data_IF_758394834590
#
_entry.id   IF_758394834590
#
_cell.length_a   1.000
_cell.length_b   1.000
_cell.length_c   1.000
_cell.angle_alpha   90.00
_cell.angle_beta   90.00
_cell.angle_gamma   90.00
#
_symmetry.space_group_name_H-M   'P 1'
#
loop_
_entity.id
_entity.type
_entity.pdbx_description
1 polymer ?
#
# COMPACT_ATOMS: atom_id res chain seq x y z
N UNK A 1 -21.60 1.27 -26.07
CA UNK A 1 -21.15 2.18 -25.39
C UNK A 1 -22.03 3.70 -25.63
N UNK A 2 -21.75 4.23 -24.35
CA UNK A 2 -22.27 5.63 -25.00
C UNK A 2 -21.86 6.69 -25.49
N UNK A 3 -22.87 7.24 -26.78
CA UNK A 3 -21.94 8.63 -27.69
C UNK A 3 -21.68 9.86 -26.56
N UNK A 4 -22.15 9.79 -25.78
CA UNK A 4 -21.66 10.89 -24.94
C UNK A 4 -20.43 11.00 -24.12
N UNK A 5 -19.58 9.64 -23.88
CA UNK A 5 -18.22 9.21 -23.64
C UNK A 5 -17.33 10.05 -23.94
N UNK A 6 -16.17 10.53 -23.04
CA UNK A 6 -15.09 11.22 -24.25
C UNK A 6 -14.72 9.90 -24.47
N UNK A 7 -13.09 9.94 -25.65
CA UNK A 7 -12.66 8.85 -26.21
C UNK A 7 -11.35 7.97 -24.70
N UNK A 8 -11.22 9.04 -24.36
CA UNK A 8 -10.39 8.28 -22.92
C UNK A 8 -11.30 7.14 -22.33
N UNK A 9 -12.36 7.34 -22.13
CA UNK A 9 -13.13 6.45 -20.94
C UNK A 9 -13.66 5.24 -21.62
N UNK A 10 -13.18 5.21 -23.03
CA UNK A 10 -13.27 4.06 -23.80
C UNK A 10 -12.34 3.05 -23.83
N UNK A 11 -10.90 3.56 -23.40
CA UNK A 11 -9.89 2.89 -23.64
C UNK A 11 -9.53 2.46 -21.86
N UNK A 12 -10.36 3.25 -21.01
CA UNK A 12 -10.37 2.91 -19.89
C UNK A 12 -10.59 0.90 -19.04
N UNK A 13 -9.54 0.36 -18.04
CA UNK A 13 -9.48 -0.51 -17.66
C UNK A 13 -9.66 -0.21 -15.91
N UNK A 14 -10.72 0.04 -15.20
CA UNK A 14 -10.61 0.21 -14.30
C UNK A 14 -10.20 -0.43 -13.28
N UNK A 15 -10.01 -0.45 -11.98
CA UNK A 15 -9.15 -1.48 -11.12
C UNK A 15 -10.75 -2.00 -10.47
N UNK A 16 -10.59 -3.41 -10.37
CA UNK A 16 -11.54 -4.34 -9.59
C UNK A 16 -10.97 -4.39 -8.15
N UNK A 17 -11.66 -3.75 -6.94
CA UNK A 17 -11.23 -3.73 -5.70
C UNK A 17 -11.35 -5.23 -5.03
N UNK A 18 -10.79 -5.61 -3.91
CA UNK A 18 -11.05 -6.32 -3.10
C UNK A 18 -13.04 -6.23 -2.56
N UNK A 19 -13.61 -7.82 -3.19
CA UNK A 19 -14.54 -7.75 -2.63
C UNK A 19 -14.49 -7.24 -0.60
N UNK A 20 -16.17 -6.76 -0.73
CA UNK A 20 -16.31 -6.49 0.77
C UNK A 20 -17.38 -7.29 1.11
N UNK A 21 -17.84 -8.78 1.58
CA UNK A 21 -19.04 -9.25 1.54
C UNK A 21 -19.83 -8.95 3.36
N UNK A 22 -21.31 -8.28 3.22
CA UNK A 22 -21.68 -8.30 4.37
C UNK A 22 -22.33 -9.57 4.68
N UNK A 23 -21.36 -10.68 5.49
CA UNK A 23 -22.14 -11.64 6.24
C UNK A 23 -21.63 -11.62 7.52
N UNK A 24 -22.52 -12.47 8.04
CA UNK A 24 -22.34 -12.53 9.97
C UNK A 24 -21.41 -13.71 9.97
N UNK A 25 -20.45 -12.89 11.47
CA UNK A 25 -19.00 -13.62 11.82
C UNK A 25 -18.12 -14.00 10.63
N UNK A 26 -18.11 -13.17 10.03
CA UNK A 26 -17.01 -12.64 8.48
C UNK A 26 -15.21 -12.96 9.36
N UNK A 27 -14.78 -13.57 8.99
CA UNK A 27 -13.25 -13.75 9.00
C UNK A 27 -13.04 -12.92 7.53
N UNK A 28 -12.44 -11.69 7.91
CA UNK A 28 -11.69 -10.87 6.54
C UNK A 28 -10.65 -10.51 6.66
N UNK A 29 -9.92 -11.38 6.25
CA UNK A 29 -8.62 -11.32 5.20
C UNK A 29 -7.99 -11.06 4.08
N UNK A 30 -8.54 -10.10 3.10
CA UNK A 30 -8.08 -9.82 2.16
C UNK A 30 -7.77 -8.77 1.84
N UNK A 31 -8.15 -7.49 2.34
CA UNK A 31 -8.00 -6.12 1.97
C UNK A 31 -6.59 -5.33 2.47
N UNK A 32 -5.88 -6.27 3.55
CA UNK A 32 -4.94 -5.77 4.20
C UNK A 32 -5.22 -4.52 5.19
N UNK A 33 -6.02 -4.63 5.98
CA UNK A 33 -6.91 -3.69 6.65
C UNK A 33 -6.13 -4.28 8.26
N UNK A 34 -5.51 -2.96 9.41
CA UNK A 34 -5.12 -3.72 10.39
C UNK A 34 -6.36 -4.20 11.60
N UNK A 35 -5.93 -5.28 12.06
CA UNK A 35 -7.13 -5.77 12.80
C UNK A 35 -7.42 -5.37 13.63
N UNK A 36 -6.41 -3.92 14.54
CA UNK A 36 -7.12 -3.27 15.84
C UNK A 36 -7.84 -1.90 15.12
N UNK A 37 -8.06 -1.31 15.91
CA UNK A 37 -8.76 -0.52 15.94
C UNK A 37 -8.09 0.95 15.69
N UNK A 38 -8.51 2.50 15.82
CA UNK A 38 -7.69 3.59 15.71
C UNK A 38 -7.19 3.30 17.26
N UNK A 39 -6.04 4.58 17.10
CA UNK A 39 -5.99 5.01 18.63
C UNK A 39 -7.09 5.71 19.60
N UNK A 40 -7.20 5.74 20.55
CA UNK A 40 -8.18 6.15 21.42
C UNK A 40 -8.23 7.62 21.64
N UNK A 41 -6.89 8.09 21.00
CA UNK A 41 -6.67 9.40 20.78
C UNK A 41 -7.17 10.08 19.55
N UNK A 42 -7.08 9.08 18.34
CA UNK A 42 -7.59 9.50 17.45
C UNK A 42 -9.27 9.80 17.32
N UNK A 43 -10.19 9.02 18.01
CA UNK A 43 -11.31 8.76 18.20
C UNK A 43 -11.89 10.15 19.39
N UNK A 44 -10.60 10.48 19.88
CA UNK A 44 -11.55 11.77 20.69
C UNK A 44 -11.30 12.99 19.92
N UNK A 45 -9.79 12.91 19.16
CA UNK A 45 -9.90 14.03 18.20
C UNK A 45 -11.20 14.06 17.16
N UNK A 46 -11.27 13.25 16.51
CA UNK A 46 -12.79 13.22 15.99
C UNK A 46 -14.08 13.09 16.51
N UNK A 47 -14.25 13.10 18.12
CA UNK A 47 -15.61 13.80 18.34
C UNK A 47 -15.08 15.32 18.69
N UNK A 48 -14.22 15.46 19.14
CA UNK A 48 -13.49 16.98 19.08
C UNK A 48 -13.82 17.78 17.90
N UNK A 49 -13.68 17.26 16.81
CA UNK A 49 -13.79 18.18 15.38
C UNK A 49 -15.49 17.87 15.13
N UNK A 50 -15.86 17.12 15.56
CA UNK A 50 -17.58 17.60 14.91
C UNK A 50 -18.71 18.40 15.86
N UNK A 51 -18.66 19.77 14.97
CA UNK A 51 -19.35 20.70 15.62
C UNK A 51 -19.34 21.81 14.07
N UNK A 52 -19.91 22.92 14.39
CA UNK A 52 -20.29 23.55 13.73
C UNK A 52 -19.19 23.86 12.51
N UNK A 53 -17.99 24.01 12.95
CA UNK A 53 -16.77 23.85 12.12
C UNK A 53 -16.83 23.27 10.56
N UNK A 54 -17.63 22.13 10.78
CA UNK A 54 -17.84 21.61 9.92
C UNK A 54 -18.61 22.19 8.39
N UNK A 55 -19.37 23.21 8.59
CA UNK A 55 -19.53 24.12 7.71
C UNK A 55 -18.76 24.97 6.99
N UNK A 56 -17.13 25.03 7.28
CA UNK A 56 -16.24 25.91 6.96
C UNK A 56 -15.50 24.61 6.01
N UNK A 57 -14.82 25.27 5.09
CA UNK A 57 -13.73 24.68 4.24
C UNK A 57 -12.40 24.15 5.28
N UNK A 58 -11.92 22.99 4.96
CA UNK A 58 -10.86 22.48 5.70
C UNK A 58 -9.07 23.43 5.07
N UNK A 59 -8.25 23.65 5.92
CA UNK A 59 -6.63 24.15 5.40
C UNK A 59 -6.65 23.54 4.06
N UNK A 60 -6.38 24.11 2.80
CA UNK A 60 -6.26 23.57 1.57
C UNK A 60 -4.89 23.07 1.27
N UNK A 61 -3.76 23.65 2.42
CA UNK A 61 -2.41 22.94 2.37
C UNK A 61 -2.27 21.99 3.59
N UNK A 62 -3.26 21.58 4.81
CA UNK A 62 -3.22 20.74 5.29
C UNK A 62 -2.08 21.03 6.35
N UNK A 63 -1.61 22.26 7.03
CA UNK A 63 -0.36 22.66 7.31
C UNK A 63 0.06 22.20 8.52
N UNK A 64 -1.21 22.11 9.44
CA UNK A 64 -0.83 21.13 10.73
C UNK A 64 -0.44 19.73 10.76
N UNK A 65 -1.18 19.12 9.75
CA UNK A 65 -0.66 17.51 9.60
C UNK A 65 0.62 17.23 8.71
N UNK A 66 1.00 18.50 7.82
CA UNK A 66 2.07 18.41 7.29
C UNK A 66 3.49 18.39 7.90
N UNK A 67 3.24 19.49 8.99
CA UNK A 67 4.25 19.97 9.96
C UNK A 67 4.37 18.45 11.01
N UNK A 68 3.47 18.09 11.13
CA UNK A 68 3.35 16.92 12.17
C UNK A 68 3.68 15.48 11.55
N UNK A 69 3.77 15.47 10.28
CA UNK A 69 4.31 14.33 9.59
C UNK A 69 5.94 14.59 9.14
N UNK A 70 6.12 16.23 9.48
CA UNK A 70 7.56 16.50 8.69
C UNK A 70 8.10 15.99 10.09
N UNK A 71 7.42 16.18 11.35
CA UNK A 71 8.51 16.08 13.02
C UNK A 71 8.55 14.42 12.95
N UNK A 72 7.66 13.74 12.71
CA UNK A 72 7.51 12.37 13.19
C UNK A 72 9.04 11.93 12.06
N UNK A 73 8.88 12.21 10.81
CA UNK A 73 10.61 11.73 9.88
C UNK A 73 11.34 12.32 9.97
N UNK A 74 11.54 13.39 10.99
CA UNK A 74 12.91 14.65 10.68
C UNK A 74 13.31 15.25 9.62
N UNK A 75 11.88 15.78 8.99
CA UNK A 75 11.70 15.98 7.75
C UNK A 75 11.39 17.93 7.84
N UNK A 76 11.24 18.62 6.77
CA UNK A 76 10.48 19.67 6.87
C UNK A 76 9.20 19.51 6.00
N UNK A 77 8.34 20.66 6.79
CA UNK A 77 6.82 20.67 5.86
C UNK A 77 6.70 20.67 4.32
N UNK A 78 8.01 21.54 3.76
CA UNK A 78 7.99 21.53 2.26
C UNK A 78 8.66 20.35 1.97
N UNK A 79 8.62 19.17 2.67
CA UNK A 79 9.02 18.19 2.12
C UNK A 79 7.89 17.00 2.38
N UNK A 80 6.69 17.43 2.17
CA UNK A 80 5.66 16.35 2.96
C UNK A 80 4.64 16.77 2.00
N UNK A 81 3.78 16.08 1.05
CA UNK A 81 2.39 16.19 0.65
C UNK A 81 1.35 15.43 1.12
N UNK A 82 0.44 15.83 1.30
CA UNK A 82 -0.53 14.94 1.75
C UNK A 82 -1.97 15.24 0.74
N UNK A 83 -2.63 13.81 0.56
CA UNK A 83 -3.53 13.85 -0.53
C UNK A 83 -4.80 12.37 0.32
N UNK A 84 -5.93 11.86 -0.18
CA UNK A 84 -7.26 11.21 -0.17
C UNK A 84 -7.25 10.08 -0.13
N UNK A 85 -6.12 9.58 0.85
CA UNK A 85 -5.40 8.19 0.43
C UNK A 85 -4.01 8.05 -0.25
N UNK A 86 -3.46 7.06 -0.08
CA UNK A 86 -2.28 6.91 -1.27
C UNK A 86 -2.61 6.91 -2.67
N UNK A 87 -4.25 6.21 -2.34
CA UNK A 87 -4.63 6.41 -4.03
C UNK A 87 -4.10 7.57 -5.07
N UNK A 88 -5.35 9.34 -3.88
CA UNK A 88 -4.77 9.79 -4.72
C UNK A 88 -3.75 10.73 -5.19
N UNK A 89 -2.83 10.54 -4.02
CA UNK A 89 -1.13 10.33 -4.03
C UNK A 89 -0.54 9.96 -5.06
N UNK A 90 -0.49 8.91 -5.53
CA UNK A 90 -0.03 8.26 -6.40
C UNK A 90 -0.62 8.91 -7.85
N UNK A 91 -2.03 9.06 -8.05
CA UNK A 91 -2.52 9.57 -9.23
C UNK A 91 -1.96 10.90 -9.92
N UNK A 92 -1.72 11.66 -8.20
CA UNK A 92 -1.00 12.75 -8.74
C UNK A 92 0.45 12.57 -8.99
N UNK A 93 1.26 11.85 -7.96
CA UNK A 93 2.77 11.42 -8.55
C UNK A 93 2.99 10.62 -10.09
N UNK A 94 1.71 9.62 -10.44
CA UNK A 94 1.60 9.46 -11.84
C UNK A 94 1.80 10.19 -13.31
N UNK A 95 0.65 11.69 -12.78
CA UNK A 95 1.23 12.79 -13.43
C UNK A 95 1.91 14.06 -13.57
N UNK A 96 2.25 14.08 -12.36
CA UNK A 96 3.35 15.07 -12.26
C UNK A 96 4.85 14.58 -12.47
N UNK A 97 5.24 13.35 -12.08
CA UNK A 97 6.58 12.86 -12.05
C UNK A 97 7.14 11.62 -12.70
N UNK A 98 5.53 11.12 -13.22
CA UNK A 98 6.37 9.64 -13.82
C UNK A 98 5.57 9.89 -15.41
N UNK A 99 5.02 10.83 -15.95
CA UNK A 99 4.18 11.10 -17.13
C UNK A 99 5.58 11.46 -18.09
N UNK A 100 6.27 11.07 -19.16
CA UNK A 100 7.46 11.11 -19.71
C UNK A 100 7.58 10.68 -21.06
N UNK A 101 8.50 11.20 -22.03
CA UNK A 101 8.60 10.59 -23.30
C UNK A 101 9.19 9.10 -23.15
N UNK A 102 9.73 8.70 -22.22
CA UNK A 102 10.57 7.26 -22.03
C UNK A 102 9.58 6.50 -21.13
N UNK A 103 9.50 4.90 -20.87
CA UNK A 103 8.52 4.27 -20.37
C UNK A 103 8.96 4.43 -19.07
N UNK A 104 8.13 4.41 -17.95
CA UNK A 104 7.85 3.83 -16.83
C UNK A 104 8.15 2.31 -16.32
N UNK A 105 8.68 2.54 -15.39
CA UNK A 105 9.40 0.99 -14.82
C UNK A 105 8.85 0.67 -13.85
N UNK A 106 8.50 -0.73 -13.43
CA UNK A 106 7.63 -1.26 -12.70
C UNK A 106 8.22 -2.79 -12.54
N UNK A 107 7.61 -3.46 -11.51
CA UNK A 107 7.79 -5.12 -11.48
C UNK A 107 6.72 -5.93 -12.30
N UNK A 108 6.77 -6.42 -13.00
CA UNK A 108 5.63 -7.23 -13.28
C UNK A 108 4.93 -8.01 -12.38
N UNK A 109 5.12 -8.29 -11.05
CA UNK A 109 4.54 -8.30 -10.64
C UNK A 109 4.21 -7.59 -9.29
N UNK A 110 3.30 -6.54 -9.11
CA UNK A 110 3.42 -5.25 -8.32
C UNK A 110 1.77 -5.03 -8.05
N UNK A 111 1.70 -3.88 -7.47
CA UNK A 111 0.58 -3.43 -7.19
C UNK A 111 -0.53 -2.91 -8.00
N UNK A 112 -1.76 -3.89 -8.39
CA UNK A 112 -2.38 -4.22 -10.05
C UNK A 112 -2.67 -2.42 -10.46
N UNK A 113 -2.85 -1.57 -9.32
CA UNK A 113 -3.25 -0.37 -10.14
C UNK A 113 -2.00 0.40 -10.67
N UNK A 114 -0.74 0.39 -10.91
CA UNK A 114 -0.03 0.88 -11.76
C UNK A 114 -0.35 1.01 -12.72
N UNK A 115 -0.83 -0.27 -13.51
CA UNK A 115 -1.18 -0.41 -15.24
C UNK A 115 -2.47 0.57 -15.49
N UNK A 116 -2.84 1.07 -14.26
CA UNK A 116 -4.90 1.92 -14.19
C UNK A 116 -4.22 3.18 -14.48
N UNK A 117 -3.59 3.63 -13.43
CA UNK A 117 -2.67 4.96 -13.65
C UNK A 117 -2.03 5.05 -15.23
N UNK A 118 -1.11 4.72 -15.73
CA UNK A 118 -0.76 4.51 -16.90
C UNK A 118 -1.64 4.50 -18.18
N UNK A 119 -2.58 3.32 -17.96
CA UNK A 119 -3.76 3.62 -19.26
C UNK A 119 -4.89 4.89 -19.05
N UNK A 120 -4.79 5.46 -17.71
CA UNK A 120 -5.82 6.90 -17.32
C UNK A 120 -5.00 8.00 -18.03
N UNK A 121 -3.33 8.00 -17.77
CA UNK A 121 -2.17 9.25 -17.65
C UNK A 121 -2.13 8.94 -19.41
N UNK A 122 -2.14 8.21 -19.91
CA UNK A 122 -1.80 7.66 -21.48
C UNK A 122 0.11 8.08 -21.32
N UNK A 123 0.90 6.54 -20.00
CA UNK A 123 2.07 6.69 -19.79
C UNK A 123 2.54 5.40 -20.65
N UNK A 124 3.48 5.30 -21.04
CA UNK A 124 3.89 4.05 -21.75
C UNK A 124 4.94 3.50 -20.19
N UNK A 125 5.01 2.25 -20.35
CA UNK A 125 5.53 1.39 -19.50
C UNK A 125 5.94 0.12 -19.89
N UNK A 126 6.94 -0.39 -18.89
CA UNK A 126 7.95 -1.69 -18.64
C UNK A 126 7.62 -2.61 -17.83
N UNK A 127 7.12 -3.75 -18.17
CA UNK A 127 7.23 -4.38 -17.08
C UNK A 127 8.17 -5.36 -16.63
N UNK A 128 9.06 -5.45 -15.50
CA UNK A 128 10.48 -6.23 -15.09
C UNK A 128 9.90 -7.35 -14.73
N UNK A 129 10.31 -8.52 -15.45
CA UNK A 129 10.12 -9.64 -14.67
C UNK A 129 10.58 -9.10 -13.08
N UNK A 130 10.29 -10.21 -12.19
CA UNK A 130 10.55 -10.70 -10.81
C UNK A 130 11.73 -11.92 -11.18
N UNK A 131 12.34 -11.98 -10.64
CA UNK A 131 13.35 -12.70 -10.24
C UNK A 131 12.55 -14.49 -9.86
N UNK A 132 12.77 -15.65 -10.08
CA UNK A 132 12.87 -16.70 -9.64
C UNK A 132 11.75 -17.17 -8.19
N UNK A 133 12.66 -16.60 -7.39
CA UNK A 133 12.04 -16.02 -6.01
C UNK A 133 11.36 -14.75 -5.59
N UNK A 134 10.68 -14.34 -6.50
CA UNK A 134 9.90 -12.93 -6.58
C UNK A 134 10.66 -12.04 -5.93
N UNK A 135 12.25 -12.17 -5.92
CA UNK A 135 12.71 -10.64 -5.40
C UNK A 135 12.68 -9.14 -6.49
N UNK A 136 13.05 -8.55 -6.33
CA UNK A 136 13.16 -7.30 -7.07
C UNK A 136 15.02 -7.35 -7.38
N UNK A 137 15.15 -8.14 -8.76
CA UNK A 137 16.27 -7.50 -8.96
C UNK A 137 17.10 -6.40 -9.57
N UNK A 138 17.53 -5.23 -8.71
CA UNK A 138 17.96 -4.01 -9.17
C UNK A 138 18.42 -3.64 -10.54
N UNK A 139 19.85 -4.54 -10.97
CA UNK A 139 19.93 -4.43 -12.25
C UNK A 139 19.69 -4.29 -13.27
N UNK A 140 18.13 -5.20 -13.64
CA UNK A 140 17.13 -5.20 -14.21
C UNK A 140 16.43 -3.82 -14.53
N UNK A 141 16.85 -2.35 -13.74
CA UNK A 141 16.11 -1.16 -13.95
C UNK A 141 17.22 -0.39 -14.34
N UNK A 142 18.56 -0.89 -15.13
CA UNK A 142 19.76 0.17 -15.49
C UNK A 142 19.37 0.22 -17.03
N UNK A 143 18.22 0.53 -17.08
CA UNK A 143 17.60 1.02 -18.36
C UNK A 143 17.22 2.24 -18.54
N UNK A 144 17.11 2.63 -19.46
CA UNK A 144 16.54 4.16 -19.94
C UNK A 144 15.26 4.34 -19.71
N UNK A 145 15.27 5.14 -18.51
CA UNK A 145 13.41 5.24 -18.54
C UNK A 145 12.98 6.77 -18.04
N UNK A 146 11.76 6.65 -17.97
CA UNK A 146 10.76 8.00 -17.52
C UNK A 146 10.97 8.19 -15.88
N UNK A 147 10.77 6.96 -15.32
CA UNK A 147 11.05 6.88 -13.19
C UNK A 147 10.88 5.27 -13.32
N UNK A 148 10.84 4.91 -11.53
CA UNK A 148 11.01 3.81 -11.29
C UNK A 148 9.89 3.71 -10.34
N UNK A 149 8.87 3.12 -10.49
CA UNK A 149 8.30 2.70 -9.33
C UNK A 149 7.92 1.39 -8.61
N UNK A 150 7.84 1.18 -7.43
CA UNK A 150 7.49 -0.25 -6.71
C UNK A 150 6.95 0.15 -5.59
N UNK A 151 6.28 -0.97 -4.93
CA UNK A 151 5.87 -1.08 -3.70
C UNK A 151 6.95 -1.80 -2.59
N UNK A 152 7.35 -0.97 -1.66
CA UNK A 152 8.31 -2.03 -0.54
C UNK A 152 7.57 -1.35 0.88
N UNK A 153 7.84 -3.02 1.00
CA UNK A 153 7.65 -4.66 0.73
C UNK A 153 6.54 -4.75 -0.31
N UNK A 154 6.98 -5.38 -1.20
CA UNK A 154 6.38 -5.13 -2.82
C UNK A 154 5.15 -6.12 -2.66
N UNK A 155 4.04 -5.77 -2.73
CA UNK A 155 2.68 -6.22 -3.19
C UNK A 155 2.19 -7.16 -4.39
N UNK A 156 1.48 -8.24 -4.77
CA UNK A 156 0.96 -9.08 -3.13
C UNK A 156 2.51 -10.06 -2.43
N UNK A 157 3.80 -10.11 -2.75
CA UNK A 157 4.63 -11.18 -2.39
C UNK A 157 4.99 -10.63 -0.79
N UNK A 158 4.78 -9.32 -0.90
CA UNK A 158 5.57 -9.34 0.48
C UNK A 158 6.53 -9.50 1.06
N UNK A 159 7.63 -9.16 0.23
CA UNK A 159 8.95 -9.74 0.23
C UNK A 159 9.77 -8.16 0.11
N UNK A 160 10.45 -7.70 1.07
CA UNK A 160 11.03 -6.19 1.09
C UNK A 160 12.28 -6.59 0.60
N UNK A 161 12.40 -5.25 -0.50
CA UNK A 161 13.86 -5.11 -0.73
C UNK A 161 14.96 -3.97 0.09
N UNK A 162 16.01 -4.73 0.28
CA UNK A 162 16.61 -3.47 1.16
C UNK A 162 17.10 -2.75 0.80
N UNK A 163 17.11 -1.69 2.09
CA UNK A 163 17.77 0.04 2.11
C UNK A 163 18.64 0.00 0.60
N UNK A 164 20.31 -0.67 1.09
CA UNK A 164 21.30 -0.44 0.37
C UNK A 164 21.28 -0.43 -0.98
N UNK A 165 19.63 -1.77 -1.42
CA UNK A 165 19.83 -1.59 -2.88
C UNK A 165 18.82 -0.96 -3.53
N UNK A 166 18.08 -0.17 -2.70
CA UNK A 166 17.41 1.35 -3.12
C UNK A 166 18.04 2.61 -3.58
N UNK A 167 18.72 2.27 -2.23
CA UNK A 167 20.59 3.64 -2.37
C UNK A 167 21.94 3.05 -3.57
N UNK A 168 21.28 1.54 -4.18
CA UNK A 168 22.24 1.57 -5.09
C UNK A 168 21.53 2.18 -6.91
N UNK A 169 20.25 1.31 -6.49
CA UNK A 169 19.51 1.70 -7.51
C UNK A 169 19.04 3.57 -7.48
N UNK A 170 19.04 4.10 -6.76
CA UNK A 170 19.34 5.82 -6.73
C UNK A 170 20.31 6.15 -7.54
N UNK A 171 21.59 5.40 -7.15
CA UNK A 171 22.74 6.35 -7.87
C UNK A 171 23.38 5.66 -9.16
N UNK A 172 22.53 4.67 -9.75
CA UNK A 172 22.14 4.31 -11.23
C UNK A 172 21.28 5.34 -11.62
N UNK A 173 20.43 5.46 -11.27
CA UNK A 173 19.10 5.95 -11.86
C UNK A 173 18.92 8.00 -11.88
N UNK A 174 20.31 9.01 -11.52
CA UNK A 174 20.41 9.80 -11.44
C UNK A 174 19.42 11.19 -12.20
N UNK A 175 19.35 10.28 -13.21
CA UNK A 175 17.93 11.57 -14.72
C UNK A 175 16.93 11.08 -14.45
N UNK A 176 16.46 9.98 -13.64
CA UNK A 176 15.04 10.09 -13.53
C UNK A 176 14.57 9.83 -11.90
N UNK A 177 12.99 9.71 -11.51
CA UNK A 177 12.65 9.69 -10.43
C UNK A 177 12.60 8.04 -9.66
N UNK A 178 12.81 7.97 -8.79
CA UNK A 178 12.69 6.40 -8.44
C UNK A 178 11.89 6.43 -6.98
N UNK A 179 10.58 6.15 -7.03
CA UNK A 179 9.24 6.23 -6.30
C UNK A 179 8.83 4.74 -5.69
N UNK A 180 9.24 4.94 -3.89
CA UNK A 180 8.90 3.95 -3.50
C UNK A 180 7.56 3.84 -2.61
N UNK A 181 6.78 3.23 -2.52
CA UNK A 181 5.71 2.97 -2.05
C UNK A 181 5.63 2.14 -1.10
N UNK A 182 5.86 2.78 0.57
CA UNK A 182 6.19 2.51 1.78
C UNK A 182 4.74 2.06 2.41
N UNK A 183 3.21 1.71 1.97
CA UNK A 183 1.98 1.41 2.48
C UNK A 183 2.38 0.56 3.53
N UNK A 184 3.11 -0.24 3.43
CA UNK A 184 3.55 -1.98 4.54
C UNK A 184 4.70 -1.72 5.02
N UNK A 185 5.81 -0.74 5.10
CA UNK A 185 7.09 -0.81 5.75
C UNK A 185 6.73 -0.83 6.97
N UNK A 186 6.02 -0.15 7.47
CA UNK A 186 5.86 -0.30 9.47
C UNK A 186 5.83 -1.82 9.94
N UNK A 187 5.70 -2.61 9.17
CA UNK A 187 5.50 -4.28 9.64
C UNK A 187 6.87 -5.05 9.51
N UNK A 188 7.76 -4.45 9.57
CA UNK A 188 8.95 -4.94 9.73
C UNK A 188 10.60 -4.72 8.82
N UNK A 189 9.79 -3.92 7.67
CA UNK A 189 10.66 -2.88 6.56
C UNK A 189 11.48 -1.92 7.03
N UNK A 190 12.70 -2.06 6.57
CA UNK A 190 13.36 -0.60 6.97
C UNK A 190 12.85 0.67 5.72
N UNK A 191 12.67 2.03 6.55
CA UNK A 191 11.93 2.96 5.14
C UNK A 191 13.34 3.82 4.60
N UNK A 192 12.80 3.90 3.04
CA UNK A 192 13.62 5.01 2.21
C UNK A 192 13.76 6.07 2.80
N UNK A 193 12.74 6.53 3.67
CA UNK A 193 13.04 8.15 4.48
C UNK A 193 14.08 8.85 4.46
N UNK A 194 14.91 7.73 5.16
CA UNK A 194 16.15 8.41 5.63
C UNK A 194 17.52 8.84 4.61
N UNK A 195 16.83 8.14 3.35
CA UNK A 195 17.63 8.95 1.98
C UNK A 195 17.00 9.91 1.46
N UNK A 196 16.18 10.67 1.82
CA UNK A 196 15.79 11.56 0.98
C UNK A 196 16.30 13.13 0.96
N UNK A 197 17.16 13.39 2.13
CA UNK A 197 17.88 14.45 2.23
C UNK A 197 19.13 14.48 1.41
N UNK A 198 20.02 12.65 0.70
CA UNK A 198 20.91 12.64 0.21
C UNK A 198 20.91 12.44 -1.38
N UNK A 199 19.50 11.97 -2.10
CA UNK A 199 18.89 11.88 -2.91
C UNK A 199 17.65 12.14 -3.62
N UNK A 200 17.94 13.35 -4.27
CA UNK A 200 16.85 14.33 -4.71
C UNK A 200 15.89 13.91 -5.70
N UNK A 201 16.23 12.36 -6.19
CA UNK A 201 15.47 11.72 -6.75
C UNK A 201 14.26 10.59 -6.59
N UNK A 202 14.66 10.81 -5.43
CA UNK A 202 13.79 9.57 -3.99
C UNK A 202 12.42 10.36 -3.64
N UNK A 203 11.41 9.70 -4.05
CA UNK A 203 9.93 9.88 -3.60
C UNK A 203 9.35 8.81 -3.04
N UNK A 204 9.00 8.88 -1.53
CA UNK A 204 8.77 7.82 -0.43
C UNK A 204 6.67 8.32 -0.22
N UNK A 205 6.45 7.02 -0.33
CA UNK A 205 5.09 6.90 -0.02
C UNK A 205 4.49 6.36 0.75
N UNK A 206 3.69 7.22 2.01
CA UNK A 206 2.95 6.32 2.94
C UNK A 206 1.63 6.76 2.78
N UNK A 207 1.36 5.60 3.75
CA UNK A 207 -0.67 5.22 3.65
C UNK A 207 -0.84 5.59 5.70
N UNK A 208 -1.84 6.40 6.16
CA UNK A 208 -2.32 5.48 7.52
C UNK A 208 -3.82 4.69 7.35
N UNK A 209 -3.62 3.98 5.88
CA UNK A 209 -4.91 3.25 6.11
C UNK A 209 -4.53 1.05 6.58
N UNK A 210 -3.22 1.72 6.56
CA UNK A 210 -2.56 -0.18 7.16
C UNK A 210 -1.89 -0.01 8.71
N UNK A 211 -1.11 0.62 8.71
CA UNK A 211 -0.12 0.51 10.07
C UNK A 211 -1.34 1.32 11.05
N UNK A 212 -1.51 2.49 11.07
CA UNK A 212 -2.32 3.47 11.53
C UNK A 212 -3.59 3.07 12.09
N UNK A 213 -4.56 1.97 11.20
CA UNK A 213 -6.03 1.62 11.57
C UNK A 213 -7.03 2.75 10.34
N UNK A 214 -6.62 3.72 9.68
CA UNK A 214 -6.70 4.72 9.14
C UNK A 214 -7.75 4.24 7.80
N UNK A 215 -8.25 2.97 7.70
CA UNK A 215 -8.20 3.23 6.26
C UNK A 215 -9.83 4.06 5.55
N UNK A 216 -10.28 4.41 6.84
CA UNK A 216 -11.62 4.91 6.56
C UNK A 216 -11.30 5.90 6.28
N UNK A 217 -10.27 6.84 7.25
CA UNK A 217 -10.33 8.36 6.81
C UNK A 217 -9.55 8.83 5.75
N UNK A 218 -9.03 7.64 4.65
CA UNK A 218 -8.50 8.02 3.58
C UNK A 218 -7.28 8.93 3.43
N UNK A 219 -6.21 8.95 4.30
CA UNK A 219 -4.81 9.96 4.56
C UNK A 219 -3.98 9.23 4.16
N UNK A 220 -3.14 9.78 2.85
CA UNK A 220 -2.02 9.12 2.60
C UNK A 220 -1.40 10.58 2.10
N UNK A 221 0.26 9.97 2.11
CA UNK A 221 1.21 11.11 1.88
C UNK A 221 2.25 10.61 1.25
N UNK A 222 3.01 12.09 1.01
CA UNK A 222 4.11 11.59 -0.50
C UNK A 222 5.39 12.16 0.68
N UNK A 223 7.06 11.81 0.48
CA UNK A 223 7.68 12.05 1.45
C UNK A 223 9.11 12.61 0.10
N UNK A 224 10.17 13.82 0.07
CA UNK A 224 10.65 13.80 -1.01
C UNK A 224 11.38 15.00 -0.58
N UNK A 225 12.45 15.84 -1.77
CA UNK A 225 12.48 17.08 -1.83
C UNK A 225 11.80 18.14 -2.68
N UNK A 226 11.72 19.40 -1.45
CA UNK A 226 10.84 20.44 -1.66
C UNK A 226 10.68 20.73 -3.37
N UNK A 227 11.16 20.68 -4.39
CA UNK A 227 10.95 20.55 -5.61
C UNK A 227 9.45 19.08 -6.43
N UNK A 228 10.04 17.90 -5.99
CA UNK A 228 8.91 16.66 -6.46
C UNK A 228 7.73 17.26 -5.33
N UNK A 229 7.50 17.97 -4.52
CA UNK A 229 6.62 17.97 -3.63
C UNK A 229 5.97 19.18 -4.39
N UNK A 230 6.58 20.39 -4.35
CA UNK A 230 5.81 21.87 -5.18
C UNK A 230 5.15 21.00 -6.67
N UNK A 231 5.69 20.16 -7.31
CA UNK A 231 5.25 19.28 -8.63
C UNK A 231 3.87 18.66 -8.30
N UNK A 232 3.49 18.03 -7.35
CA UNK A 232 2.39 16.81 -6.70
C UNK A 232 1.58 18.23 -6.29
N UNK A 233 1.45 19.22 -5.24
CA UNK A 233 0.93 20.50 -5.00
C UNK A 233 0.43 21.31 -6.12
N UNK A 234 1.22 21.80 -7.00
CA UNK A 234 0.58 22.09 -8.55
C UNK A 234 -0.25 21.34 -9.25
N UNK A 235 -0.67 19.57 -9.04
CA UNK A 235 -1.14 19.01 -10.20
C UNK A 235 -2.84 19.22 -9.12
N UNK A 236 -2.61 18.94 -7.84
CA UNK A 236 -3.40 18.99 -6.79
C UNK A 236 -3.92 20.17 -6.85
N UNK A 237 -3.31 21.32 -7.10
CA UNK A 237 -4.02 22.57 -6.89
C UNK A 237 -4.95 22.53 -8.05
N UNK A 238 -4.62 22.24 -9.49
CA UNK A 238 -5.14 22.19 -10.52
C UNK A 238 -6.38 21.17 -11.21
N UNK A 239 -6.75 20.31 -9.14
CA UNK A 239 -7.34 19.29 -9.50
C UNK A 239 -8.92 19.52 -8.30
N UNK A 240 -8.02 19.58 -7.45
CA UNK A 240 -8.64 20.01 -5.89
C UNK A 240 -8.38 20.22 -4.87
N UNK A 241 -8.20 21.24 -4.65
CA UNK A 241 -7.72 22.48 -4.10
C UNK A 241 -8.01 21.63 -2.40
N UNK A 242 -9.19 21.21 -1.63
CA UNK A 242 -9.36 20.45 -0.93
C UNK A 242 -9.51 19.23 -0.39
N UNK A 243 -8.55 17.95 -0.79
CA UNK A 243 -8.60 17.17 -1.01
C UNK A 243 -8.64 16.02 0.21
N UNK A 244 -8.31 16.86 1.85
CA UNK A 244 -8.08 16.48 3.08
C UNK A 244 -9.49 17.23 4.16
N UNK A 245 -9.78 16.53 4.43
CA UNK A 245 -11.23 16.97 5.19
C UNK A 245 -11.02 17.25 6.50
N UNK A 246 -12.00 17.82 7.47
CA UNK A 246 -11.49 18.42 8.88
C UNK A 246 -11.49 17.23 9.40
N UNK A 247 -11.99 16.42 9.80
CA UNK A 247 -12.24 14.83 10.23
C UNK A 247 -10.54 14.35 10.12
N UNK A 248 -10.37 14.12 8.50
CA UNK A 248 -9.65 13.52 8.40
C UNK A 248 -8.20 14.04 8.74
N UNK A 249 -8.61 14.96 8.92
CA UNK A 249 -6.59 16.23 9.13
C UNK A 249 -6.52 15.70 10.46
N UNK A 250 -7.62 15.87 11.49
CA UNK A 250 -7.73 15.83 13.01
C UNK A 250 -7.48 14.80 13.41
N UNK A 251 -7.59 13.56 12.61
CA UNK A 251 -7.85 11.94 12.84
C UNK A 251 -6.28 11.50 12.60
N UNK A 252 -5.99 12.20 12.14
CA UNK A 252 -4.25 11.64 11.34
C UNK A 252 -2.81 12.33 11.89
N UNK A 253 -3.28 13.37 12.75
CA UNK A 253 -2.61 13.99 13.32
C UNK A 253 -2.34 13.31 15.12
N UNK A 254 -3.68 12.85 15.26
CA UNK A 254 -3.78 12.36 16.35
C UNK A 254 -3.14 11.31 16.24
N UNK A 255 -3.72 10.35 15.01
CA UNK A 255 -2.63 9.16 15.09
C UNK A 255 -1.09 9.05 14.84
N UNK A 256 -0.60 9.96 14.17
CA UNK A 256 0.92 10.18 14.07
C UNK A 256 1.58 11.14 15.51
N UNK A 257 0.99 11.38 16.28
CA UNK A 257 1.30 12.15 17.31
C UNK A 257 1.08 10.80 18.68
N UNK A 258 0.47 9.59 18.39
CA UNK A 258 0.51 8.59 19.40
C UNK A 258 1.15 7.67 18.49
N UNK A 259 2.57 7.28 18.76
CA UNK A 259 3.57 6.49 18.81
C UNK A 259 3.72 5.63 19.76
N UNK A 260 3.26 5.33 20.52
CA UNK A 260 2.72 4.02 21.66
C UNK A 260 1.77 2.86 21.32
N UNK A 261 0.76 4.08 20.79
CA UNK A 261 -0.01 2.69 20.25
C UNK A 261 0.21 2.21 19.31
N UNK A 262 0.93 2.94 18.16
CA UNK A 262 1.37 2.51 16.63
C UNK A 262 2.34 1.55 16.56
N UNK A 263 3.29 1.61 17.44
CA UNK A 263 4.04 0.86 17.91
C UNK A 263 3.76 -0.83 18.61
N UNK A 264 2.85 -0.44 19.13
CA UNK A 264 2.37 -1.67 19.86
C UNK A 264 1.28 -2.58 19.08
N UNK A 265 0.47 -1.81 18.37
CA UNK A 265 -0.32 -2.79 16.64
C UNK A 265 0.43 -3.22 16.10
N UNK A 266 1.65 -2.51 15.64
CA UNK A 266 2.58 -2.88 14.92
C UNK A 266 3.03 -4.39 15.01
N UNK A 267 3.40 -4.41 16.05
CA UNK A 267 4.65 -5.20 16.90
C UNK A 267 3.47 -6.30 17.10
N UNK A 268 1.91 -6.46 17.67
CA UNK A 268 1.27 -7.66 17.75
C UNK A 268 0.62 -8.10 16.17
N UNK A 269 0.96 -7.26 15.49
CA UNK A 269 0.69 -7.55 13.80
C UNK A 269 2.03 -8.99 13.20
N UNK A 270 3.05 -8.06 13.74
CA UNK A 270 4.61 -8.86 13.28
C UNK A 270 4.45 -10.10 14.35
N UNK A 271 3.90 -9.86 15.42
CA UNK A 271 4.01 -11.39 16.34
C UNK A 271 2.93 -12.44 15.61
N UNK A 272 1.69 -12.15 15.32
CA UNK A 272 1.02 -12.95 14.72
C UNK A 272 1.31 -13.33 13.56
N UNK A 273 2.03 -12.78 12.53
CA UNK A 273 2.36 -13.16 11.37
C UNK A 273 3.17 -13.91 11.20
N UNK A 274 4.37 -14.17 12.36
CA UNK A 274 5.49 -14.52 12.49
C UNK A 274 4.65 -16.31 12.70
N UNK A 275 3.40 -16.37 13.86
CA UNK A 275 3.22 -17.54 14.05
C UNK A 275 1.83 -18.28 13.44
N UNK A 276 1.45 -17.28 12.51
CA UNK A 276 0.50 -17.82 11.10
C UNK A 276 1.51 -18.35 10.45
N UNK A 277 2.86 -18.10 9.73
CA UNK A 277 3.53 -18.63 9.03
C UNK A 277 4.10 -19.97 9.29
N UNK A 278 4.38 -20.54 10.70
CA UNK A 278 5.13 -21.44 11.21
C UNK A 278 3.65 -22.55 10.81
N UNK A 279 2.74 -21.84 11.49
CA UNK A 279 1.44 -22.66 11.74
C UNK A 279 1.13 -23.62 10.18
N UNK A 280 1.04 -22.56 9.29
CA UNK A 280 0.88 -22.66 7.41
C UNK A 280 1.75 -23.33 7.42
N UNK A 281 3.52 -23.29 7.33
CA UNK A 281 4.63 -24.48 7.13
C UNK A 281 3.99 -25.58 7.69
N UNK A 282 3.38 -25.83 8.91
CA UNK A 282 3.45 -26.97 9.43
C UNK A 282 1.83 -28.28 8.66
N UNK A 283 1.11 -27.29 7.90
CA UNK A 283 0.06 -27.63 7.55
C UNK A 283 0.44 -27.98 5.64
N UNK A 284 2.00 -27.75 5.06
CA UNK A 284 2.05 -27.93 3.81
C UNK A 284 2.23 -26.66 3.20
N UNK A 285 2.02 -25.43 3.08
CA UNK A 285 2.14 -24.64 2.74
C UNK A 285 3.74 -24.06 2.65
N UNK A 286 4.07 -23.17 1.38
CA UNK A 286 5.19 -22.62 1.08
C UNK A 286 4.97 -21.04 1.42
N UNK A 287 5.29 -20.20 2.53
CA UNK A 287 4.77 -18.84 2.49
C UNK A 287 6.33 -18.59 1.84
N UNK A 288 6.12 -17.01 1.00
CA UNK A 288 7.47 -16.24 0.47
C UNK A 288 7.86 -15.66 2.21
N UNK A 289 8.72 -14.64 2.56
CA UNK A 289 9.14 -13.50 3.11
C UNK A 289 8.50 -12.30 3.00
N UNK A 290 7.74 -12.25 4.47
CA UNK A 290 7.01 -10.76 4.17
C UNK A 290 7.47 -9.95 5.32
N UNK A 291 7.58 -8.66 5.13
CA UNK A 291 7.53 -7.34 5.87
C UNK A 291 6.45 -6.92 5.70
N UNK A 292 5.16 -7.05 5.41
CA UNK A 292 4.01 -6.77 5.03
C UNK A 292 3.10 -7.44 6.00
N UNK A 293 1.85 -6.23 6.40
CA UNK A 293 0.87 -7.09 7.35
C UNK A 293 -0.18 -8.06 6.49
N UNK A 294 0.16 -8.69 5.66
CA UNK A 294 0.19 -10.00 5.16
C UNK A 294 1.43 -11.15 4.96
N UNK A 295 0.65 -11.74 4.34
CA UNK A 295 1.89 -13.36 3.67
C UNK A 295 0.65 -13.51 2.16
N UNK A 296 1.10 -14.43 1.60
CA UNK A 296 1.72 -14.77 0.06
C UNK A 296 1.84 -16.24 0.52
N UNK A 297 0.92 -17.45 0.13
CA UNK A 297 1.81 -18.66 0.42
C UNK A 297 0.55 -19.95 -0.49
N UNK A 298 1.44 -20.84 -0.63
CA UNK A 298 0.87 -21.69 -1.82
C UNK A 298 0.63 -23.10 -0.83
N UNK A 299 -0.35 -23.95 -1.04
CA UNK A 299 -0.34 -25.15 -0.72
C UNK A 299 0.78 -25.92 -1.71
N UNK A 300 1.01 -27.42 -1.40
CA UNK A 300 1.78 -28.19 -1.94
C UNK A 300 0.80 -29.51 -3.35
N UNK A 301 0.02 -29.63 -2.71
CA UNK A 301 -1.21 -30.01 -3.06
C UNK A 301 -2.65 -29.63 -3.89
N UNK A 302 -3.24 -28.73 -3.00
CA UNK A 302 -4.50 -27.67 -2.90
C UNK A 302 -4.33 -26.12 -3.71
N UNK A 303 -4.37 -26.17 -5.14
CA UNK A 303 -4.74 -24.80 -5.83
C UNK A 303 -5.31 -23.57 -5.15
N UNK A 304 -4.74 -22.68 -4.80
CA UNK A 304 -5.10 -20.93 -4.69
C UNK A 304 -6.47 -20.78 -4.95
N UNK A 305 -7.05 -21.43 -6.07
CA UNK A 305 -8.28 -20.83 -6.38
C UNK A 305 -9.23 -21.76 -5.59
N UNK A 306 -9.11 -23.12 -5.76
CA UNK A 306 -9.63 -24.22 -4.62
C UNK A 306 -9.83 -23.42 -3.25
N UNK A 307 -8.65 -23.46 -3.10
CA UNK A 307 -8.37 -23.05 -1.41
C UNK A 307 -9.34 -21.71 -0.66
N UNK A 308 -9.48 -21.07 -1.87
CA UNK A 308 -10.00 -19.36 -1.37
C UNK A 308 -11.40 -19.79 -2.06
N UNK A 309 -11.98 -20.61 -2.43
CA UNK A 309 -13.39 -20.92 -2.36
C UNK A 309 -13.99 -21.94 -1.38
N UNK A 310 -13.56 -23.15 -0.99
CA UNK A 310 -13.55 -23.47 -0.14
C UNK A 310 -13.50 -22.68 1.72
N UNK A 311 -12.36 -22.06 1.98
CA UNK A 311 -12.22 -21.16 2.92
C UNK A 311 -13.60 -19.70 2.99
N UNK A 312 -14.25 -19.75 1.67
CA UNK A 312 -15.50 -18.45 1.61
C UNK A 312 -16.56 -19.57 2.43
N UNK A 313 -16.67 -20.82 1.91
CA UNK A 313 -17.80 -21.65 2.50
C UNK A 313 -17.74 -21.63 3.89
N UNK A 314 -16.95 -21.56 4.84
CA UNK A 314 -16.32 -21.34 6.16
C UNK A 314 -16.25 -20.15 6.04
N UNK A 315 -16.95 -19.11 5.46
CA UNK A 315 -17.26 -17.05 6.43
C UNK A 315 -15.61 -16.86 6.32
N UNK A 316 -14.64 -17.30 6.08
CA UNK A 316 -13.08 -16.70 5.68
C UNK A 316 -12.73 -16.19 4.52
N UNK A 317 -12.57 -14.91 4.54
CA UNK A 317 -12.29 -14.39 3.16
C UNK A 317 -10.79 -14.25 2.93
N UNK A 318 -10.29 -14.65 1.90
CA UNK A 318 -8.95 -14.09 1.70
C UNK A 318 -8.80 -13.25 -0.20
N UNK A 319 -6.94 -13.30 -0.40
CA UNK A 319 -7.33 -13.20 -1.80
C UNK A 319 -6.52 -13.81 -2.59
N UNK A 320 -7.23 -14.07 -4.20
CA UNK A 320 -6.91 -14.77 -5.09
C UNK A 320 -6.29 -14.35 -6.20
N UNK A 321 -4.88 -14.41 -6.87
CA UNK A 321 -4.63 -13.73 -8.31
C UNK A 321 -5.36 -14.70 -9.27
N UNK A 322 -5.87 -14.57 -9.95
CA UNK A 322 -5.82 -15.76 -11.17
C UNK A 322 -4.50 -15.14 -12.20
N UNK A 323 -4.44 -13.87 -12.24
CA UNK A 323 -3.29 -13.72 -13.69
C UNK A 323 -2.14 -12.72 -12.95
N UNK A 324 -0.74 -12.83 -13.17
CA UNK A 324 -0.20 -13.79 -14.26
C UNK A 324 -0.70 -15.26 -12.91
N UNK A 325 -0.12 -16.37 -14.41
CA UNK A 325 -0.33 -17.89 -14.28
C UNK A 325 0.88 -18.36 -13.05
N UNK A 326 2.22 -17.54 -13.10
CA UNK A 326 3.11 -17.58 -12.07
C UNK A 326 3.06 -17.27 -10.51
N UNK A 327 1.95 -16.39 -10.16
CA UNK A 327 1.01 -16.57 -8.79
C UNK A 327 -0.21 -16.71 -8.66
N UNK A 328 -0.93 -17.31 -9.89
CA UNK A 328 -1.97 -18.47 -8.92
C UNK A 328 -2.37 -19.33 -8.57
N UNK A 329 -1.28 -20.03 -8.55
CA UNK A 329 -1.19 -20.98 -6.82
C UNK A 329 -1.32 -20.76 -5.47
N UNK A 330 -0.86 -19.26 -5.63
CA UNK A 330 -0.93 -18.71 -4.18
C UNK A 330 -2.24 -17.81 -3.57
N UNK A 331 -2.60 -17.61 -2.46
CA UNK A 331 -3.74 -17.06 -1.72
C UNK A 331 -2.39 -15.87 -1.09
N UNK A 332 -2.79 -14.74 -1.17
CA UNK A 332 -2.86 -13.60 -0.15
C UNK A 332 -3.42 -13.47 1.13
N UNK A 333 -3.30 -14.02 2.75
CA UNK A 333 -3.55 -13.76 3.81
C UNK A 333 -3.11 -12.76 4.40
N UNK A 334 -4.28 -11.28 4.39
CA UNK A 334 -4.18 -10.43 5.35
C UNK A 334 -3.76 -11.24 6.90
N UNK A 335 -2.97 -10.34 7.58
CA UNK A 335 -3.18 -10.70 9.22
C UNK A 335 -4.07 -10.25 9.87
N UNK A 336 -4.61 -11.18 10.70
CA UNK A 336 -6.16 -10.80 11.44
C UNK A 336 -4.97 -10.68 12.86
N UNK A 337 -5.75 -10.82 13.89
CA UNK A 337 -6.13 -11.04 15.38
C UNK A 337 -5.66 -12.36 15.53
N UNK A 338 -5.05 -12.58 16.38
CA UNK A 338 -4.74 -14.21 17.46
C UNK A 338 -5.91 -15.12 17.22
N UNK A 339 -7.20 -14.91 17.33
CA UNK A 339 -8.57 -15.27 17.34
C UNK A 339 -8.49 -15.86 16.02
N UNK A 340 -8.35 -14.79 14.87
CA UNK A 340 -8.80 -15.06 13.58
C UNK A 340 -7.72 -16.05 12.92
N UNK A 341 -6.50 -15.46 13.31
CA UNK A 341 -5.64 -16.63 12.96
C UNK A 341 -6.07 -18.20 13.30
N UNK A 342 -6.51 -18.31 14.35
CA UNK A 342 -6.82 -19.92 14.99
C UNK A 342 -7.56 -19.99 14.26
N UNK A 343 -8.97 -19.24 14.01
CA UNK A 343 -10.09 -19.90 13.06
C UNK A 343 -9.84 -20.27 11.96
N UNK A 344 -8.61 -19.65 11.24
CA UNK A 344 -8.37 -19.77 9.87
C UNK A 344 -7.63 -21.29 9.69
N UNK A 345 -6.67 -21.71 10.49
CA UNK A 345 -5.60 -22.32 10.79
C UNK A 345 -6.39 -23.73 11.34
N UNK A 346 -7.84 -23.56 11.95
CA UNK A 346 -8.45 -24.51 11.96
C UNK A 346 -9.32 -25.09 11.02
N UNK A 347 -9.85 -23.95 9.99
CA UNK A 347 -10.49 -24.39 8.78
C UNK A 347 -9.37 -24.89 7.85
N UNK A 348 -8.47 -24.27 7.47
CA UNK A 348 -7.35 -25.19 6.81
C UNK A 348 -7.07 -27.05 7.49
N UNK A 349 -6.62 -26.63 8.64
CA UNK A 349 -6.68 -28.14 8.90
C UNK A 349 -7.71 -29.23 8.32
N UNK A 350 -9.04 -28.74 8.86
CA UNK A 350 -10.09 -29.45 8.38
C UNK A 350 -10.08 -30.10 7.00
N UNK A 351 -10.26 -28.96 6.01
CA UNK A 351 -10.12 -28.39 4.99
C UNK A 351 -8.45 -29.62 3.84
N UNK A 352 -7.80 -29.89 4.26
CA UNK A 352 -6.36 -30.76 4.08
C UNK A 352 -6.52 -31.94 4.68
N UNK A 353 -7.56 -32.50 5.50
CA UNK A 353 -7.69 -33.65 5.61
C UNK A 353 -8.81 -34.53 5.13
N UNK A 354 -9.69 -33.87 4.19
CA UNK A 354 -10.87 -34.23 3.72
C UNK A 354 -10.23 -34.46 1.93
N UNK A 355 -9.29 -34.28 1.96
CA UNK A 355 -8.63 -34.35 0.76
C UNK A 355 -7.42 -35.58 0.39
#
# INVERSE_FOLDING_TARGET
>A
MSKFWSDVVHKLTPYIPGEQPKLDNLVKLNTNENPYGPSPKVIEALKLEVGESLRLYPDPNSDVLKATIAHTHGLKASQVFVGNGSDEVLAHVFHALLKHSRPLLFPDITYSFYPVYCGLYDIEYQAIPLAEDFTINIDDYDLPNGGIIFPNPNAPTGIPLALASIEKLLKINTQSIVVIDEAYVDFGTESAVNLINTYPNLLVIHTLSKARSLAGLRVGYALGSSDLIEALTRVKDSFNSYPIDRLASAGAVAAMQDDTYFQSTCSKVVATRNTLVNNLTSLGFTVLPSGANFIFAKHQVKDGAELTTLLRQKNIIVRHFKSPSRISPYIRITIGTDAQSIILISALSELLIEA
#
